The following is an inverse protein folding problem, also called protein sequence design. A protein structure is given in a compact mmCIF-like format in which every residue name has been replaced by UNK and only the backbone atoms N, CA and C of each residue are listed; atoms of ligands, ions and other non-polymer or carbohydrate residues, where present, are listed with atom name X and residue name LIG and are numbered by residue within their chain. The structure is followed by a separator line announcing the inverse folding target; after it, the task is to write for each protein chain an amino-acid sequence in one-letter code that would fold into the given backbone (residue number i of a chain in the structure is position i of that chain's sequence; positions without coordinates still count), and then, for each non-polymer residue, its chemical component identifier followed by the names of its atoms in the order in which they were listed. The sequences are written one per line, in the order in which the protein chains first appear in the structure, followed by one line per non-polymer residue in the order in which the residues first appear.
data_IF_092981356992
#
_entry.id   IF_092981356992
#
_cell.length_a   1.000
_cell.length_b   1.000
_cell.length_c   1.000
_cell.angle_alpha   90.00
_cell.angle_beta   90.00
_cell.angle_gamma   90.00
#
_symmetry.space_group_name_H-M   'P 1'
#
loop_
_entity.id
_entity.type
_entity.pdbx_description
1 polymer ?
#
# COMPACT_ATOMS: atom_id res chain seq x y z
N UNK A 1 5.68 6.08 26.93
CA UNK A 1 5.50 6.16 25.28
C UNK A 1 5.48 4.02 25.20
N UNK A 2 4.56 3.33 24.97
CA UNK A 2 4.15 1.97 25.39
C UNK A 2 3.35 1.62 23.74
N UNK A 3 3.20 2.76 23.10
CA UNK A 3 2.11 2.11 22.09
C UNK A 3 2.73 1.21 21.05
N UNK A 4 4.53 1.46 20.96
CA UNK A 4 5.38 0.93 19.83
C UNK A 4 6.56 0.23 20.43
N UNK A 5 5.94 -0.92 20.93
CA UNK A 5 6.99 -2.14 21.12
C UNK A 5 7.30 -2.94 20.09
N UNK A 6 8.72 -3.38 19.35
CA UNK A 6 9.15 -3.45 18.34
C UNK A 6 9.50 -5.27 18.91
N UNK A 7 9.05 -5.97 20.00
CA UNK A 7 9.14 -7.01 20.42
C UNK A 7 8.02 -7.73 20.12
N UNK A 8 7.02 -6.92 19.60
CA UNK A 8 5.33 -7.36 19.95
C UNK A 8 5.46 -8.05 18.31
N UNK A 9 4.87 -9.65 18.64
CA UNK A 9 4.37 -10.20 17.50
C UNK A 9 3.13 -10.85 17.85
N UNK A 10 2.45 -10.46 17.07
CA UNK A 10 0.57 -10.58 17.56
C UNK A 10 0.91 -12.21 16.90
N UNK A 11 0.50 -12.72 18.05
CA UNK A 11 0.11 -14.20 17.74
C UNK A 11 -1.05 -14.85 16.84
N UNK A 12 -1.01 -15.98 15.93
CA UNK A 12 -2.00 -16.11 14.91
C UNK A 12 -3.83 -15.94 15.27
N UNK A 13 -3.81 -15.78 16.32
CA UNK A 13 -5.35 -16.12 17.24
C UNK A 13 -5.58 -14.34 17.29
N UNK A 14 -4.64 -13.56 17.42
CA UNK A 14 -4.96 -12.16 17.86
C UNK A 14 -4.97 -11.12 16.22
N UNK A 15 -4.62 -11.87 15.48
CA UNK A 15 -4.58 -11.39 13.98
C UNK A 15 -5.87 -11.48 13.41
N UNK A 16 -6.28 -12.73 13.61
CA UNK A 16 -7.68 -13.32 13.14
C UNK A 16 -9.09 -12.63 14.06
N UNK A 17 -8.60 -12.43 14.91
CA UNK A 17 -10.09 -11.60 15.85
C UNK A 17 -9.67 -9.70 15.68
N UNK A 18 -8.64 -9.34 15.28
CA UNK A 18 -8.00 -8.34 14.95
C UNK A 18 -8.99 -7.82 13.24
N UNK A 19 -8.76 -9.35 12.90
CA UNK A 19 -9.53 -9.01 11.12
C UNK A 19 -10.56 -9.55 11.38
N UNK A 20 -11.43 -9.82 12.29
CA UNK A 20 -12.76 -9.93 12.49
C UNK A 20 -13.41 -8.82 12.95
N UNK A 21 -12.77 -8.00 13.99
CA UNK A 21 -13.50 -6.77 14.43
C UNK A 21 -13.46 -5.89 13.36
N UNK A 22 -12.40 -5.80 12.32
CA UNK A 22 -12.52 -4.88 11.47
C UNK A 22 -13.11 -5.18 10.72
N UNK A 23 -13.44 -6.17 10.05
CA UNK A 23 -14.30 -7.03 9.03
C UNK A 23 -15.89 -6.18 9.75
N UNK A 24 -16.16 -6.96 10.79
CA UNK A 24 -17.69 -6.21 11.41
C UNK A 24 -18.06 -5.14 11.58
N UNK A 25 -16.92 -4.13 12.31
CA UNK A 25 -17.01 -2.35 11.59
C UNK A 25 -17.17 -2.19 9.90
N UNK A 26 -16.50 -2.54 8.86
CA UNK A 26 -16.92 -2.49 7.97
C UNK A 26 -18.82 -3.17 7.47
N UNK A 27 -18.93 -4.14 8.07
CA UNK A 27 -20.13 -4.74 8.25
C UNK A 27 -21.20 -3.88 8.59
N UNK A 28 -21.11 -3.26 9.72
CA UNK A 28 -21.87 -2.42 10.71
C UNK A 28 -22.09 -0.71 9.77
N UNK A 29 -21.04 -0.42 9.59
CA UNK A 29 -20.84 0.61 8.70
C UNK A 29 -21.84 0.61 7.20
N UNK A 30 -21.96 -0.56 6.53
CA UNK A 30 -22.30 -0.74 5.24
C UNK A 30 -24.21 -1.14 5.74
N UNK A 31 -23.63 -1.98 6.81
CA UNK A 31 -25.45 -1.84 6.66
C UNK A 31 -26.19 -0.08 7.57
N UNK A 32 -25.39 0.54 8.06
CA UNK A 32 -26.24 1.29 8.98
C UNK A 32 -25.95 2.55 8.51
N UNK A 33 -24.83 2.89 7.68
CA UNK A 33 -23.77 3.87 7.08
C UNK A 33 -24.31 4.12 5.67
N UNK A 34 -25.47 3.64 4.82
CA UNK A 34 -25.71 3.98 3.62
C UNK A 34 -25.28 5.50 3.53
N UNK A 35 -26.20 6.45 3.55
CA UNK A 35 -25.95 7.92 3.66
C UNK A 35 -24.75 8.43 3.85
N UNK A 36 -23.69 7.65 4.13
CA UNK A 36 -22.85 8.55 4.63
C UNK A 36 -21.33 7.76 3.46
N UNK A 37 -21.81 6.57 2.93
CA UNK A 37 -20.44 6.39 2.38
C UNK A 37 -20.54 7.15 1.10
N UNK A 38 -20.98 7.74 0.34
CA UNK A 38 -20.28 9.02 -0.32
C UNK A 38 -19.65 10.12 0.10
N UNK A 39 -19.81 9.97 1.35
CA UNK A 39 -18.62 11.04 2.16
C UNK A 39 -17.17 10.13 2.16
N UNK A 40 -17.59 9.15 3.02
CA UNK A 40 -16.54 8.24 3.42
C UNK A 40 -16.15 8.31 2.05
N UNK A 41 -16.32 7.72 0.95
CA UNK A 41 -15.52 7.46 0.02
C UNK A 41 -14.18 9.02 -0.98
N UNK A 42 -15.42 9.93 -0.67
CA UNK A 42 -14.61 10.78 -0.83
C UNK A 42 -13.20 11.72 0.29
N UNK A 43 -13.55 11.34 1.31
CA UNK A 43 -12.47 11.49 2.41
C UNK A 43 -11.52 9.96 2.18
N UNK A 44 -11.66 9.31 1.75
CA UNK A 44 -10.72 7.93 1.85
C UNK A 44 -9.87 8.41 0.51
N UNK A 45 -10.52 9.08 -0.50
CA UNK A 45 -10.06 9.77 -1.92
C UNK A 45 -8.82 10.61 -1.29
N UNK A 46 -9.37 11.33 -0.86
CA UNK A 46 -8.10 12.88 -0.33
C UNK A 46 -7.57 12.11 0.82
N UNK A 47 -7.84 11.33 1.47
CA UNK A 47 -6.61 10.72 2.61
C UNK A 47 -5.63 9.97 1.91
N UNK A 48 -5.68 8.84 0.83
CA UNK A 48 -4.87 8.41 -0.20
C UNK A 48 -4.30 9.63 -0.72
N UNK A 49 -4.74 10.23 -1.65
CA UNK A 49 -4.15 11.32 -2.58
C UNK A 49 -2.93 11.96 -1.28
N UNK A 50 -3.35 12.48 0.01
CA UNK A 50 -2.73 13.06 0.98
C UNK A 50 -1.47 12.50 1.34
N UNK A 51 -1.77 10.80 1.80
CA UNK A 51 -0.84 10.14 2.21
C UNK A 51 0.41 9.54 1.43
N UNK A 52 0.33 9.57 0.11
CA UNK A 52 1.15 9.30 -1.35
C UNK A 52 1.91 10.70 -1.14
N UNK A 53 0.82 11.91 -1.29
CA UNK A 53 1.92 12.69 -1.43
C UNK A 53 3.21 13.17 -0.03
N UNK A 54 2.69 13.20 1.37
CA UNK A 54 3.51 13.27 2.19
C UNK A 54 4.24 12.20 2.08
N UNK A 55 3.98 10.70 2.41
CA UNK A 55 4.85 9.49 1.97
C UNK A 55 6.31 10.20 0.74
N UNK A 56 5.59 10.57 -0.51
CA UNK A 56 6.56 10.87 -1.38
C UNK A 56 7.72 12.24 -1.05
N UNK A 57 7.10 12.94 -0.32
CA UNK A 57 8.05 14.55 0.04
C UNK A 57 9.05 13.53 1.20
N UNK A 58 8.50 12.83 2.39
CA UNK A 58 9.27 12.68 3.63
C UNK A 58 10.51 11.61 2.87
N UNK A 59 10.13 10.64 1.77
CA UNK A 59 11.22 9.79 1.41
C UNK A 59 11.91 10.39 0.44
N UNK A 60 11.92 11.66 0.41
CA UNK A 60 12.56 11.85 -0.82
C UNK A 60 13.66 13.26 -0.06
N UNK A 61 12.61 13.63 0.68
CA UNK A 61 13.86 14.67 1.47
C UNK A 61 14.42 14.77 2.93
N UNK A 62 14.27 13.31 3.07
CA UNK A 62 14.55 13.14 5.11
C UNK A 62 16.03 12.24 4.78
N UNK A 63 16.20 11.43 3.95
CA UNK A 63 17.21 10.12 4.09
C UNK A 63 18.24 10.51 2.80
N UNK A 64 19.72 10.35 3.35
CA UNK A 64 21.19 10.77 2.88
C UNK A 64 21.13 8.99 2.05
N UNK A 65 20.43 8.07 2.88
CA UNK A 65 20.57 6.85 2.12
C UNK A 65 19.82 6.30 1.04
N UNK A 66 20.80 6.82 -0.55
CA UNK A 66 20.29 7.18 -1.75
C UNK A 66 20.91 6.05 -2.28
N UNK A 67 20.04 4.81 -2.53
CA UNK A 67 20.47 3.67 -3.29
C UNK A 67 20.80 4.11 -4.83
N UNK A 68 21.66 3.80 -5.45
CA UNK A 68 22.38 4.24 -6.83
C UNK A 68 21.05 4.25 -7.86
N UNK A 69 20.40 4.93 -8.92
CA UNK A 69 19.78 4.63 -10.34
C UNK A 69 20.02 3.25 -11.05
N UNK A 70 21.48 2.69 -10.69
CA UNK A 70 21.26 0.83 -11.34
C UNK A 70 21.08 0.29 -10.57
N UNK A 71 20.96 0.12 -8.96
CA UNK A 71 20.04 -0.66 -8.35
C UNK A 71 18.33 -0.27 -8.60
N UNK A 72 17.96 0.89 -8.09
CA UNK A 72 16.61 1.22 -8.57
C UNK A 72 16.00 0.52 -9.98
N UNK A 73 16.60 0.98 -10.46
CA UNK A 73 16.19 0.25 -12.18
C UNK A 73 16.69 -0.82 -12.66
N UNK A 74 18.02 -1.13 -12.17
CA UNK A 74 18.39 -2.27 -12.94
C UNK A 74 18.35 -3.81 -11.77
N UNK A 75 18.53 -3.00 -10.30
CA UNK A 75 18.69 -4.76 -9.69
C UNK A 75 17.31 -5.58 -9.55
N UNK A 76 17.86 -6.34 -9.67
CA UNK A 76 16.65 -7.78 -9.54
C UNK A 76 17.73 -8.93 -8.68
N UNK A 77 17.26 -9.60 -7.69
CA UNK A 77 17.44 -10.33 -6.52
C UNK A 77 16.03 -11.64 -6.19
N UNK A 78 17.00 -12.81 -6.42
CA UNK A 78 15.25 -13.96 -6.58
C UNK A 78 16.40 -15.06 -5.70
N UNK A 79 17.37 -14.85 -4.69
CA UNK A 79 18.08 -16.22 -3.97
C UNK A 79 17.10 -16.10 -3.27
N UNK A 80 16.00 -14.93 -2.37
CA UNK A 80 15.20 -15.57 -1.10
C UNK A 80 14.35 -16.20 -1.36
N UNK A 81 13.67 -16.31 -3.03
CA UNK A 81 12.75 -15.96 -3.39
C UNK A 81 12.39 -18.13 -3.23
N UNK A 82 12.86 -18.57 -3.40
CA UNK A 82 13.30 -20.28 -3.49
C UNK A 82 12.07 -20.77 -4.72
N UNK A 83 12.14 -19.85 -5.74
CA UNK A 83 11.84 -20.40 -6.63
C UNK A 83 13.04 -20.28 -7.87
N UNK A 84 13.17 -20.68 -9.32
CA UNK A 84 13.73 -20.54 -10.55
C UNK A 84 13.30 -18.87 -10.49
N UNK A 85 14.74 -18.33 -11.13
CA UNK A 85 14.81 -16.71 -11.01
C UNK A 85 13.07 -16.91 -12.22
N UNK A 86 13.58 -17.37 -13.54
CA UNK A 86 12.11 -16.92 -14.25
C UNK A 86 11.01 -16.55 -13.51
N UNK A 87 10.71 -17.75 -12.75
CA UNK A 87 9.66 -17.84 -11.54
C UNK A 87 9.66 -17.15 -10.77
N UNK A 88 10.23 -16.47 -9.71
CA UNK A 88 10.27 -15.89 -9.33
C UNK A 88 10.04 -14.24 -9.27
N UNK A 89 10.34 -13.96 -10.74
CA UNK A 89 10.42 -12.71 -10.84
C UNK A 89 8.41 -12.47 -11.63
N UNK A 90 7.60 -13.73 -12.27
CA UNK A 90 6.53 -13.83 -12.28
C UNK A 90 5.63 -13.71 -11.14
N UNK A 91 6.23 -14.60 -9.36
CA UNK A 91 5.93 -14.27 -8.74
C UNK A 91 5.37 -13.07 -8.01
N UNK A 92 6.99 -12.12 -8.05
CA UNK A 92 7.19 -11.16 -7.91
C UNK A 92 5.82 -9.79 -8.11
N UNK A 93 5.43 -10.13 -9.47
CA UNK A 93 4.34 -9.02 -10.33
C UNK A 93 3.14 -9.29 -9.69
N UNK A 94 2.61 -10.58 -8.70
CA UNK A 94 1.27 -11.02 -7.95
C UNK A 94 1.19 -9.56 -7.59
N UNK A 95 1.64 -8.62 -6.77
CA UNK A 95 1.99 -7.64 -5.60
C UNK A 95 1.23 -6.65 -6.89
N UNK A 96 1.70 -6.51 -8.05
CA UNK A 96 0.96 -5.30 -8.95
C UNK A 96 -0.18 -5.76 -9.66
N UNK A 97 -0.20 -6.67 -9.76
CA UNK A 97 -1.55 -7.82 -10.81
C UNK A 97 -2.62 -7.71 -9.44
N UNK A 98 -2.85 -7.14 -8.48
CA UNK A 98 -3.39 -7.56 -7.47
C UNK A 98 -3.93 -6.11 -7.31
N UNK A 99 -2.74 -5.03 -7.18
CA UNK A 99 -3.38 -3.34 -6.79
C UNK A 99 -4.10 -2.97 -8.33
N UNK A 100 -4.04 -3.39 -8.84
CA UNK A 100 -4.93 -3.04 -10.10
C UNK A 100 -5.99 -4.20 -10.58
N UNK A 101 -6.39 -4.73 -9.71
CA UNK A 101 -7.80 -5.04 -10.00
C UNK A 101 -9.46 -4.83 -10.05
N UNK A 102 -9.34 -3.49 -9.24
CA UNK A 102 -10.51 -3.16 -9.16
C UNK A 102 -11.78 -2.46 -10.49
N UNK A 103 -10.76 -2.70 -11.32
CA UNK A 103 -11.51 -1.87 -12.63
C UNK A 103 -12.93 -2.74 -13.31
N UNK A 104 -13.23 -4.10 -12.39
CA UNK A 104 -14.50 -4.76 -12.86
C UNK A 104 -15.51 -4.37 -11.95
N UNK A 105 -15.14 -3.76 -11.30
CA UNK A 105 -16.24 -3.06 -9.80
C UNK A 105 -16.87 -1.50 -10.99
N UNK A 106 -16.71 -1.15 -11.49
CA UNK A 106 -16.82 0.12 -12.77
C UNK A 106 -18.63 -0.63 -13.48
N UNK A 107 -18.03 -2.12 -14.11
CA UNK A 107 -18.97 -2.67 -14.70
C UNK A 107 -20.19 -2.64 -14.02
N UNK A 108 -20.20 -2.90 -12.51
CA UNK A 108 -21.32 -3.23 -11.91
C UNK A 108 -22.05 -2.18 -11.77
N UNK A 109 -21.49 -1.03 -11.73
CA UNK A 109 -22.26 0.18 -11.58
C UNK A 109 -22.85 0.71 -12.86
N UNK A 110 -22.61 -0.10 -14.05
CA UNK A 110 -23.43 0.79 -15.53
C UNK A 110 -24.66 1.24 -15.27
N UNK A 111 -25.37 0.59 -14.26
CA UNK A 111 -26.98 1.05 -14.57
C UNK A 111 -27.02 2.35 -13.64
N UNK A 112 -25.88 3.00 -13.12
CA UNK A 112 -25.79 4.32 -12.29
C UNK A 112 -25.54 5.70 -13.05
N UNK A 113 -24.56 5.20 -14.31
CA UNK A 113 -23.82 6.03 -15.20
C UNK A 113 -25.19 6.63 -16.47
N UNK A 114 -25.37 8.23 -16.77
CA UNK A 114 -25.76 8.61 -17.26
C UNK A 114 -25.61 8.02 -18.90
N UNK A 115 -24.20 7.70 -19.13
CA UNK A 115 -23.56 7.57 -20.59
C UNK A 115 -22.78 6.21 -20.53
N UNK A 116 -23.37 4.68 -20.74
CA UNK A 116 -22.96 3.88 -19.94
C UNK A 116 -21.46 3.54 -21.02
N UNK A 117 -21.88 3.68 -22.05
CA UNK A 117 -21.32 2.99 -23.69
C UNK A 117 -20.11 3.78 -23.82
N UNK A 118 -19.87 4.74 -23.22
CA UNK A 118 -18.35 6.02 -22.81
C UNK A 118 -17.57 5.88 -22.07
N UNK A 119 -18.77 6.29 -20.93
CA UNK A 119 -18.13 6.44 -20.02
C UNK A 119 -17.52 4.91 -18.94
N UNK A 120 -18.22 4.23 -19.12
CA UNK A 120 -17.84 2.28 -18.80
C UNK A 120 -16.71 2.17 -19.05
N UNK A 121 -16.71 2.57 -20.23
CA UNK A 121 -14.96 1.98 -21.04
C UNK A 121 -13.86 2.85 -20.60
N UNK A 122 -14.16 4.34 -20.70
CA UNK A 122 -13.38 5.00 -19.90
C UNK A 122 -12.54 4.78 -18.59
N UNK A 123 -13.70 4.89 -17.77
CA UNK A 123 -13.41 4.17 -16.28
C UNK A 123 -12.43 3.35 -15.68
N UNK A 124 -13.27 2.06 -16.86
CA UNK A 124 -12.26 0.75 -16.66
C UNK A 124 -10.85 1.23 -16.90
N UNK A 125 -10.35 1.83 -18.15
CA UNK A 125 -9.21 2.05 -18.68
C UNK A 125 -8.15 3.09 -17.24
N UNK A 126 -9.13 4.24 -16.96
CA UNK A 126 -8.26 5.22 -15.97
C UNK A 126 -8.25 4.54 -14.91
N UNK A 127 -9.02 3.18 -14.42
CA UNK A 127 -9.03 2.81 -12.92
C UNK A 127 -7.78 1.32 -13.22
N UNK A 128 -6.92 1.75 -13.97
CA UNK A 128 -6.01 0.93 -14.22
C UNK A 128 -4.88 1.89 -14.55
N UNK A 129 -4.65 2.45 -15.23
CA UNK A 129 -3.67 3.60 -15.88
C UNK A 129 -3.23 4.75 -14.65
N UNK A 130 -4.35 4.84 -14.14
CA UNK A 130 -4.24 6.19 -12.83
C UNK A 130 -3.49 5.47 -11.84
N UNK A 131 -3.77 4.51 -11.09
CA UNK A 131 -3.07 3.55 -10.30
C UNK A 131 -1.67 3.04 -10.58
N UNK A 132 -1.28 2.72 -11.64
CA UNK A 132 -0.30 2.05 -12.50
C UNK A 132 0.72 3.19 -12.52
N UNK A 133 0.30 4.24 -13.11
CA UNK A 133 1.46 5.42 -12.86
C UNK A 133 1.77 5.93 -11.75
N UNK A 134 0.61 6.65 -10.64
CA UNK A 134 0.82 6.73 -9.24
C UNK A 134 1.73 5.84 -8.58
N UNK A 135 1.73 4.48 -8.96
CA UNK A 135 2.29 3.79 -7.72
C UNK A 135 4.06 3.16 -8.60
N UNK A 136 3.89 3.54 -9.58
CA UNK A 136 5.37 3.70 -10.02
C UNK A 136 5.83 5.31 -9.30
N UNK A 137 5.64 5.69 -9.70
CA UNK A 137 5.50 7.52 -8.96
C UNK A 137 6.22 7.39 -7.41
N UNK A 138 4.80 6.22 -6.31
CA UNK A 138 5.49 6.24 -5.11
C UNK A 138 6.63 5.26 -5.09
N UNK A 139 7.14 4.14 -5.67
CA UNK A 139 7.93 2.97 -5.62
C UNK A 139 9.19 3.29 -5.65
N UNK A 140 9.00 4.61 -6.32
CA UNK A 140 10.77 5.29 -6.86
C UNK A 140 11.12 5.74 -5.48
N UNK A 141 10.87 6.44 -4.89
CA UNK A 141 11.66 7.40 -4.26
C UNK A 141 11.58 6.04 -2.24
N UNK A 142 10.81 5.27 -2.48
CA UNK A 142 11.01 4.15 -1.44
C UNK A 142 11.97 3.29 -2.29
N UNK A 143 12.12 2.93 -3.46
CA UNK A 143 13.50 2.01 -3.79
C UNK A 143 14.48 2.98 -3.57
N UNK A 144 14.68 4.16 -3.16
CA UNK A 144 15.81 4.90 -3.20
C UNK A 144 15.93 5.15 -1.88
N UNK A 145 15.64 4.49 -0.90
CA UNK A 145 15.62 4.83 0.71
C UNK A 145 15.82 3.12 1.10
N UNK A 146 15.51 2.63 0.39
CA UNK A 146 15.39 1.23 0.66
C UNK A 146 16.70 0.39 1.17
N UNK A 147 16.54 -0.23 2.46
CA UNK A 147 18.12 -0.80 3.09
C UNK A 147 17.93 -2.13 2.57
N UNK A 148 19.15 -3.04 3.05
CA UNK A 148 19.32 -4.14 2.48
C UNK A 148 18.04 -4.69 2.98
N UNK A 149 17.28 -5.67 1.63
CA UNK A 149 16.03 -6.34 2.11
C UNK A 149 16.48 -7.74 3.02
N UNK A 150 17.23 -7.97 3.42
CA UNK A 150 17.48 -9.02 4.27
C UNK A 150 17.53 -8.58 5.71
N UNK A 151 17.64 -7.50 6.13
CA UNK A 151 17.46 -6.48 7.37
C UNK A 151 15.46 -6.29 7.11
N UNK A 152 14.62 -6.00 6.07
CA UNK A 152 13.47 -5.85 5.99
C UNK A 152 12.89 -7.60 6.06
N UNK A 153 13.34 -8.61 5.49
CA UNK A 153 13.11 -9.79 5.64
C UNK A 153 13.20 -10.31 6.97
N UNK A 154 14.14 -9.83 7.81
CA UNK A 154 14.01 -10.39 9.28
C UNK A 154 13.48 -10.01 10.74
N UNK A 155 12.37 -9.10 9.59
CA UNK A 155 11.43 -8.31 10.58
C UNK A 155 10.26 -9.27 11.27
N UNK A 156 10.47 -9.16 12.98
CA UNK A 156 9.72 -10.86 13.81
C UNK A 156 8.00 -10.68 13.19
N UNK A 157 7.79 -9.67 12.90
CA UNK A 157 6.24 -9.37 12.99
C UNK A 157 5.76 -9.37 11.48
N UNK A 158 6.76 -9.52 10.56
CA UNK A 158 6.65 -9.80 9.25
C UNK A 158 5.84 -8.65 8.34
N UNK A 159 6.01 -7.01 9.17
CA UNK A 159 5.38 -6.34 8.73
C UNK A 159 6.73 -5.19 8.13
N UNK A 160 7.25 -5.41 6.94
CA UNK A 160 8.42 -4.56 6.88
C UNK A 160 7.92 -2.93 6.75
N UNK A 161 7.35 -2.43 6.01
CA UNK A 161 7.28 -1.23 5.65
C UNK A 161 6.91 -0.14 7.32
N UNK A 162 6.40 -0.42 7.90
CA UNK A 162 6.54 0.37 9.57
C UNK A 162 8.01 0.84 10.03
N UNK A 163 9.06 -0.13 9.27
CA UNK A 163 9.94 -0.44 9.85
C UNK A 163 11.04 0.34 9.20
N UNK A 164 10.87 0.13 8.12
CA UNK A 164 11.07 0.71 6.61
C UNK A 164 11.26 2.65 7.27
N UNK A 165 9.76 2.98 7.60
CA UNK A 165 9.62 4.85 7.49
C UNK A 165 9.78 5.23 8.55
N UNK A 166 10.10 4.25 9.66
CA UNK A 166 11.25 4.38 10.28
C UNK A 166 12.70 4.40 10.86
N UNK A 167 13.23 3.50 9.69
CA UNK A 167 14.66 4.26 9.48
C UNK A 167 14.48 5.27 8.55
N UNK A 168 13.43 5.54 7.56
CA UNK A 168 14.01 6.69 6.74
C UNK A 168 13.84 7.96 7.38
N UNK A 169 12.95 7.85 8.49
CA UNK A 169 12.24 9.04 9.48
C UNK A 169 13.06 9.34 10.67
N UNK A 170 14.22 8.23 10.70
CA UNK A 170 14.84 8.04 11.93
C UNK A 170 14.39 8.26 13.76
N UNK A 171 12.94 7.83 13.32
CA UNK A 171 12.26 8.31 14.80
C UNK A 171 10.64 7.72 14.65
N UNK A 172 10.92 6.38 15.41
CA UNK A 172 9.27 5.70 15.62
C UNK A 172 8.13 6.36 15.97
N UNK A 173 8.18 7.87 16.33
CA UNK A 173 6.78 8.50 16.49
C UNK A 173 6.50 8.57 14.53
N UNK A 174 7.57 9.27 13.62
CA UNK A 174 7.48 9.10 12.14
C UNK A 174 7.64 8.63 11.38
N UNK A 175 7.65 6.94 11.38
CA UNK A 175 7.64 5.63 10.88
C UNK A 175 5.63 5.10 11.52
N UNK A 176 5.74 5.63 12.85
CA UNK A 176 4.05 5.47 13.04
C UNK A 176 3.15 6.48 12.12
N UNK A 177 3.74 7.48 12.23
CA UNK A 177 2.82 8.45 11.39
C UNK A 177 2.52 8.38 10.37
N UNK A 178 3.59 7.80 9.21
CA UNK A 178 3.64 7.51 8.19
C UNK A 178 3.16 6.37 7.63
N UNK A 179 2.93 5.40 8.86
CA UNK A 179 1.84 3.96 8.60
C UNK A 179 0.94 4.09 8.52
N UNK A 180 0.54 4.60 9.59
CA UNK A 180 -0.89 5.37 9.72
C UNK A 180 -1.73 6.16 8.90
N UNK A 181 -0.92 7.34 7.93
CA UNK A 181 -1.40 7.88 6.36
C UNK A 181 -1.47 6.34 5.50
N UNK A 182 -0.47 5.62 5.89
CA UNK A 182 -0.86 4.20 4.60
C UNK A 182 -1.68 3.72 4.69
N UNK A 183 -2.13 3.24 6.08
CA UNK A 183 -2.87 2.20 6.54
C UNK A 183 -4.63 2.85 6.82
N UNK A 184 -4.62 4.09 6.95
CA UNK A 184 -5.75 4.89 8.02
C UNK A 184 -6.80 5.47 7.00
N UNK A 185 -7.42 4.36 6.09
CA UNK A 185 -8.37 4.44 5.06
C UNK A 185 -9.64 3.22 5.71
#
# INVERSE_FOLDING_TARGET
MTLWDEGYVPTAWQAILMFWAVMLLHALVNISGSKYLDFINNLAMYWIATAVLVILIVTSAIVDLKNEASFVFGHYDALVSGWPSGWAFFVGLLQAAYTLTGYGMVAAMCEEVQNPHLEIPRAMVLSVVGPGITGIIYLLPVLFVLPPVEILLAVKNGQPIGFLFKIVTGSAGGGFGLLLLLLGV
#
